data_IF_869613956639
#
_entry.id   IF_869613956639
#
_cell.length_a   1.000
_cell.length_b   1.000
_cell.length_c   1.000
_cell.angle_alpha   90.00
_cell.angle_beta   90.00
_cell.angle_gamma   90.00
#
_symmetry.space_group_name_H-M   'P 1'
#
loop_
_entity.id
_entity.type
_entity.pdbx_description
1 polymer ?
#
# COMPACT_ATOMS: atom_id res chain seq x y z
N UNK A 1 10.59 -7.92 -41.35
CA UNK A 1 11.61 -8.51 -40.11
C UNK A 1 11.17 -7.97 -38.88
N UNK A 2 10.80 -8.32 -37.38
CA UNK A 2 10.46 -8.45 -36.14
C UNK A 2 10.03 -9.13 -35.98
N UNK A 3 11.14 -9.65 -34.41
CA UNK A 3 10.80 -10.54 -33.58
C UNK A 3 11.90 -10.75 -32.59
N UNK A 4 11.67 -10.28 -31.48
CA UNK A 4 13.12 -10.57 -30.45
C UNK A 4 11.95 -10.46 -29.18
N UNK A 5 11.56 -11.89 -28.96
CA UNK A 5 11.24 -12.35 -27.93
C UNK A 5 12.62 -12.26 -26.71
N UNK A 6 12.46 -12.12 -25.62
CA UNK A 6 13.61 -11.82 -24.43
C UNK A 6 12.27 -13.21 -23.76
N UNK A 7 13.18 -14.39 -23.63
CA UNK A 7 12.54 -15.45 -22.47
C UNK A 7 14.02 -15.26 -21.17
N UNK A 8 13.50 -15.06 -20.04
CA UNK A 8 14.33 -15.26 -19.29
C UNK A 8 13.71 -16.36 -17.96
N UNK A 9 14.34 -17.47 -18.58
CA UNK A 9 13.98 -18.67 -17.30
C UNK A 9 15.11 -18.28 -16.14
N UNK A 10 14.20 -18.28 -15.10
CA UNK A 10 15.45 -19.08 -13.94
C UNK A 10 14.54 -20.02 -12.72
N UNK A 11 15.06 -21.03 -12.70
CA UNK A 11 14.70 -22.04 -12.02
C UNK A 11 15.55 -22.22 -10.48
N UNK A 12 14.58 -22.94 -9.36
CA UNK A 12 14.77 -23.90 -8.35
C UNK A 12 15.94 -23.32 -7.45
N UNK A 13 15.56 -23.20 -6.05
CA UNK A 13 15.80 -24.05 -5.05
C UNK A 13 14.90 -23.51 -3.75
N UNK A 14 14.44 -24.40 -3.10
CA UNK A 14 14.40 -25.45 -2.08
C UNK A 14 14.73 -24.33 -0.74
N UNK A 15 13.30 -24.62 0.18
CA UNK A 15 12.91 -25.37 0.95
C UNK A 15 11.71 -24.54 1.73
N UNK A 16 10.56 -24.97 1.81
CA UNK A 16 10.36 -24.84 3.57
C UNK A 16 8.54 -25.44 3.38
N UNK A 17 8.39 -26.75 3.77
CA UNK A 17 7.43 -27.54 4.04
C UNK A 17 6.81 -27.54 5.34
N UNK A 18 5.33 -27.51 5.87
CA UNK A 18 4.99 -27.27 6.84
C UNK A 18 3.52 -28.13 7.59
N UNK A 19 3.32 -28.79 8.58
CA UNK A 19 2.14 -29.12 9.25
C UNK A 19 1.95 -30.85 9.59
N UNK A 20 1.16 -31.07 10.43
CA UNK A 20 1.13 -30.55 11.18
C UNK A 20 0.38 -31.67 12.39
N UNK A 21 0.58 -31.43 14.07
CA UNK A 21 -0.84 -31.71 14.69
C UNK A 21 -0.56 -33.08 15.64
N UNK A 22 -0.15 -33.29 17.17
CA UNK A 22 -1.30 -34.25 17.69
C UNK A 22 -0.47 -33.96 19.47
N UNK A 23 -1.25 -33.60 20.52
CA UNK A 23 -1.94 -33.58 21.67
C UNK A 23 -2.15 -34.72 22.23
N UNK A 24 -2.51 -34.63 23.31
CA UNK A 24 -2.06 -34.23 24.72
C UNK A 24 -1.85 -35.39 26.10
N UNK A 25 -0.76 -34.42 26.62
CA UNK A 25 -0.81 -34.54 28.43
C UNK A 25 -0.93 -35.65 29.23
N UNK A 26 -0.84 -35.66 30.86
CA UNK A 26 -0.05 -34.50 31.32
C UNK A 26 0.89 -35.18 32.59
N UNK A 27 1.95 -34.96 32.87
CA UNK A 27 2.20 -34.81 34.88
C UNK A 27 3.21 -33.57 34.99
N UNK A 28 2.91 -32.63 35.31
CA UNK A 28 3.00 -32.49 36.75
C UNK A 28 4.34 -31.77 37.46
N UNK A 29 4.50 -30.56 38.15
CA UNK A 29 5.52 -30.47 39.01
C UNK A 29 7.11 -29.82 38.22
N UNK A 30 7.40 -28.30 38.92
CA UNK A 30 6.64 -27.37 39.59
C UNK A 30 7.16 -26.11 40.01
N UNK A 31 6.28 -24.97 40.35
CA UNK A 31 6.66 -23.42 40.11
C UNK A 31 8.23 -23.05 41.00
N UNK A 32 8.97 -21.86 40.03
CA UNK A 32 8.86 -20.52 40.28
C UNK A 32 9.97 -20.13 41.23
N UNK A 33 10.38 -19.06 40.56
CA UNK A 33 11.43 -18.21 41.00
C UNK A 33 11.04 -17.34 41.93
N UNK A 34 12.08 -16.34 42.75
CA UNK A 34 12.13 -15.32 43.66
C UNK A 34 11.26 -14.79 44.87
N UNK A 35 12.77 -14.28 46.06
CA UNK A 35 12.51 -13.24 46.70
C UNK A 35 12.06 -12.83 47.87
N UNK A 36 13.08 -12.02 48.82
CA UNK A 36 12.62 -12.04 50.30
C UNK A 36 11.60 -11.42 51.02
N UNK A 37 11.89 -11.03 52.11
CA UNK A 37 13.01 -10.76 53.39
C UNK A 37 13.11 -11.06 54.40
N UNK A 38 13.91 -10.80 54.99
CA UNK A 38 14.48 -10.50 57.01
C UNK A 38 13.08 -10.16 57.54
N UNK A 39 12.99 -9.99 58.96
CA UNK A 39 14.00 -10.42 59.67
C UNK A 39 13.54 -11.07 61.55
N UNK A 40 14.68 -10.88 62.29
CA UNK A 40 14.70 -10.81 63.63
C UNK A 40 14.27 -11.57 64.63
N UNK A 41 14.84 -11.57 65.99
CA UNK A 41 14.98 -11.70 67.18
C UNK A 41 14.77 -13.27 68.05
N UNK A 42 14.96 -13.66 68.85
CA UNK A 42 15.47 -13.32 70.15
C UNK A 42 16.18 -14.34 71.00
N UNK A 43 16.36 -13.45 71.74
CA UNK A 43 17.00 -14.39 73.17
C UNK A 43 16.15 -14.92 73.80
N UNK A 44 16.75 -16.29 74.47
CA UNK A 44 15.84 -16.98 75.35
C UNK A 44 17.44 -17.15 76.38
N UNK A 45 17.32 -16.84 77.15
CA UNK A 45 17.85 -17.40 79.07
C UNK A 45 16.51 -18.52 78.98
N UNK A 46 17.41 -19.76 79.69
CA UNK A 46 16.74 -20.79 80.39
C UNK A 46 17.55 -20.86 81.68
N UNK A 47 16.93 -19.94 82.62
CA UNK A 47 16.99 -20.44 83.79
C UNK A 47 15.94 -21.83 84.42
N UNK A 48 17.10 -22.99 84.61
CA UNK A 48 16.71 -24.32 84.86
C UNK A 48 17.03 -24.68 86.45
N UNK A 49 16.88 -23.95 87.24
CA UNK A 49 16.68 -24.57 88.47
C UNK A 49 15.73 -25.92 88.80
N UNK A 50 16.33 -26.71 90.08
CA UNK A 50 15.21 -28.00 90.63
C UNK A 50 15.84 -29.03 89.91
N UNK A 51 16.33 -30.14 90.97
CA UNK A 51 15.81 -30.43 92.04
C UNK A 51 16.92 -30.85 92.86
N UNK A 52 17.16 -30.25 94.23
CA UNK A 52 18.14 -30.71 95.60
C UNK A 52 17.17 -32.25 95.71
N UNK A 53 18.72 -33.09 95.31
CA UNK A 53 18.76 -34.82 95.72
C UNK A 53 19.41 -34.60 96.85
N UNK A 54 18.62 -35.08 98.02
CA UNK A 54 19.03 -35.89 99.07
C UNK A 54 20.48 -36.79 99.10
N UNK A 55 21.12 -36.37 100.46
CA UNK A 55 22.29 -36.85 100.37
C UNK A 55 22.02 -37.97 101.26
N UNK A 56 23.35 -39.24 100.20
CA UNK A 56 23.67 -40.61 101.62
C UNK A 56 24.93 -40.02 101.69
N UNK A 57 24.82 -40.01 103.25
CA UNK A 57 25.81 -39.94 104.34
C UNK A 57 26.73 -40.89 104.11
N UNK A 58 28.08 -41.01 103.46
CA UNK A 58 29.36 -41.94 103.45
C UNK A 58 29.66 -42.16 104.21
N UNK A 59 29.76 -43.24 105.86
CA UNK A 59 30.49 -43.35 106.51
C UNK A 59 31.75 -43.16 106.37
N UNK A 60 32.83 -42.40 106.55
CA UNK A 60 34.44 -42.73 105.81
C UNK A 60 34.95 -43.55 107.03
N UNK A 61 35.60 -44.76 106.68
CA UNK A 61 35.88 -45.65 107.80
C UNK A 61 37.81 -45.10 108.05
N UNK A 62 37.81 -44.68 109.06
CA UNK A 62 38.87 -43.68 109.54
C UNK A 62 40.31 -44.96 109.50
N UNK A 63 40.17 -46.34 109.10
CA UNK A 63 41.33 -47.25 109.13
C UNK A 63 41.60 -47.66 107.50
N UNK A 64 41.22 -46.61 106.96
CA UNK A 64 41.14 -47.19 105.56
C UNK A 64 41.85 -46.21 104.73
N UNK A 65 42.27 -44.99 105.17
CA UNK A 65 43.10 -43.90 104.98
C UNK A 65 44.68 -43.88 105.42
N UNK A 66 45.64 -45.57 104.89
CA UNK A 66 46.79 -45.34 105.23
C UNK A 66 47.10 -45.42 103.82
N UNK A 67 47.86 -44.23 103.45
CA UNK A 67 48.65 -44.02 102.01
C UNK A 67 48.96 -45.52 101.21
N UNK A 68 48.51 -46.12 100.24
CA UNK A 68 49.15 -47.41 99.93
C UNK A 68 50.32 -46.85 98.98
N UNK A 69 51.66 -46.76 99.66
CA UNK A 69 52.88 -46.35 99.20
C UNK A 69 53.21 -47.50 97.96
N UNK A 70 52.14 -47.03 96.86
CA UNK A 70 53.25 -47.57 96.09
C UNK A 70 53.90 -47.07 95.26
N UNK A 71 55.24 -47.47 95.55
CA UNK A 71 56.57 -46.63 94.96
C UNK A 71 55.79 -46.58 93.36
N UNK A 72 55.34 -45.63 92.57
CA UNK A 72 54.89 -45.55 91.58
C UNK A 72 56.83 -45.29 90.96
N UNK A 73 57.37 -46.34 90.25
CA UNK A 73 58.30 -46.05 89.48
C UNK A 73 58.64 -44.88 89.16
N UNK A 74 60.07 -44.39 89.49
CA UNK A 74 60.71 -42.98 89.24
C UNK A 74 60.33 -43.06 87.88
N UNK A 75 60.51 -43.59 87.21
CA UNK A 75 60.57 -43.37 85.18
C UNK A 75 58.97 -43.01 85.15
N UNK A 76 58.01 -43.46 85.49
CA UNK A 76 56.85 -43.22 85.08
C UNK A 76 56.66 -41.97 85.77
N UNK A 77 56.84 -41.43 86.50
CA UNK A 77 56.30 -39.59 87.12
C UNK A 77 57.38 -39.19 86.17
N UNK A 78 58.48 -39.43 85.67
CA UNK A 78 59.31 -38.33 84.92
C UNK A 78 58.49 -38.43 83.43
N UNK A 79 58.26 -39.49 82.99
CA UNK A 79 57.34 -39.55 81.82
C UNK A 79 56.30 -38.39 81.57
N UNK A 80 55.01 -38.92 82.91
CA UNK A 80 54.12 -37.82 83.04
C UNK A 80 54.52 -36.68 82.82
N UNK A 81 56.04 -36.00 83.56
CA UNK A 81 55.92 -34.78 83.94
C UNK A 81 56.31 -33.92 82.26
N UNK A 82 57.25 -35.02 81.84
CA UNK A 82 57.77 -34.98 80.32
C UNK A 82 56.54 -34.56 79.11
N UNK A 83 55.50 -35.79 79.33
CA UNK A 83 54.48 -35.49 78.86
C UNK A 83 53.69 -34.47 79.05
N UNK A 84 53.73 -33.68 80.32
CA UNK A 84 53.25 -32.53 80.50
C UNK A 84 53.51 -31.44 80.06
N UNK A 85 54.95 -31.00 80.23
CA UNK A 85 55.98 -30.03 79.22
C UNK A 85 55.76 -30.32 77.77
N UNK A 86 55.12 -31.21 77.26
CA UNK A 86 54.64 -31.60 75.67
C UNK A 86 53.19 -30.61 75.53
N UNK A 87 52.68 -30.94 76.11
CA UNK A 87 51.21 -30.82 76.10
C UNK A 87 51.05 -29.37 76.61
N UNK A 88 51.97 -29.01 77.33
CA UNK A 88 52.35 -26.94 77.65
C UNK A 88 52.60 -26.17 76.66
N UNK A 89 53.70 -26.59 75.92
CA UNK A 89 54.70 -26.42 75.02
C UNK A 89 53.49 -26.10 73.48
N UNK A 90 52.32 -27.57 73.28
CA UNK A 90 51.78 -27.83 72.45
C UNK A 90 50.17 -26.73 72.37
N UNK A 91 49.54 -26.33 73.79
CA UNK A 91 49.28 -25.58 74.50
C UNK A 91 49.39 -24.22 74.39
N UNK A 92 50.58 -23.77 74.47
CA UNK A 92 51.35 -22.49 74.34
C UNK A 92 51.02 -22.13 72.39
N UNK A 93 51.63 -23.07 71.88
CA UNK A 93 51.76 -23.34 70.63
C UNK A 93 49.79 -23.32 69.48
N UNK A 94 48.68 -23.70 70.19
CA UNK A 94 47.64 -23.75 70.16
C UNK A 94 47.28 -22.11 70.49
N UNK A 95 47.36 -21.05 71.84
CA UNK A 95 47.20 -20.16 72.10
C UNK A 95 47.61 -19.06 71.29
N UNK A 96 49.45 -19.51 70.85
CA UNK A 96 49.63 -18.46 69.48
C UNK A 96 48.79 -18.84 68.13
N UNK A 97 48.59 -19.85 67.98
CA UNK A 97 47.42 -20.03 66.59
C UNK A 97 46.06 -19.41 66.33
N UNK A 98 45.44 -19.38 67.75
CA UNK A 98 44.38 -19.15 68.54
C UNK A 98 44.34 -17.15 68.13
N UNK A 99 45.39 -16.66 68.91
CA UNK A 99 45.66 -15.20 68.58
C UNK A 99 46.03 -14.55 66.89
N UNK A 100 46.40 -15.60 66.38
CA UNK A 100 47.08 -15.23 64.98
C UNK A 100 45.49 -15.43 64.21
N UNK A 101 44.64 -16.45 64.18
CA UNK A 101 43.13 -16.41 63.75
C UNK A 101 42.52 -15.30 64.13
N UNK A 102 42.55 -14.94 65.64
CA UNK A 102 41.99 -13.67 65.97
C UNK A 102 42.01 -12.53 65.10
N UNK A 103 43.08 -12.22 65.43
CA UNK A 103 43.78 -10.96 64.10
C UNK A 103 43.46 -10.95 62.65
N UNK A 104 43.47 -11.82 61.99
CA UNK A 104 43.19 -12.04 60.73
C UNK A 104 41.93 -12.22 60.53
N UNK A 105 41.22 -12.57 61.33
CA UNK A 105 39.52 -12.45 61.93
C UNK A 105 39.25 -10.41 61.56
N UNK A 106 39.59 -9.80 62.48
CA UNK A 106 39.70 -8.60 62.62
C UNK A 106 40.30 -7.99 61.15
N UNK A 107 41.12 -8.16 61.55
CA UNK A 107 41.28 -7.65 59.61
C UNK A 107 40.62 -7.76 58.52
N UNK A 108 40.22 -9.16 58.42
CA UNK A 108 38.93 -9.56 57.16
C UNK A 108 37.53 -8.58 57.83
N UNK A 109 37.36 -8.18 58.66
CA UNK A 109 36.11 -7.68 58.93
C UNK A 109 36.92 -6.15 58.33
N UNK A 110 37.62 -5.50 58.78
CA UNK A 110 38.00 -4.63 58.33
C UNK A 110 37.66 -4.18 56.81
N UNK A 111 38.85 -5.16 56.22
CA UNK A 111 38.55 -4.85 54.90
C UNK A 111 37.01 -5.39 53.97
N UNK A 112 36.15 -6.13 54.90
CA UNK A 112 35.04 -5.95 54.08
C UNK A 112 34.40 -5.35 54.47
N UNK A 113 34.19 -4.61 55.40
CA UNK A 113 33.78 -2.80 55.45
C UNK A 113 33.87 -1.76 54.74
N UNK A 114 35.57 -2.14 54.43
CA UNK A 114 36.05 -0.99 53.36
C UNK A 114 35.61 -1.31 52.15
N UNK A 115 35.36 -2.55 52.01
CA UNK A 115 34.86 -3.30 50.66
C UNK A 115 33.44 -2.92 50.26
N UNK A 116 32.74 -2.91 51.57
CA UNK A 116 31.27 -2.67 51.51
C UNK A 116 31.06 -0.68 51.37
N UNK A 117 31.84 -0.23 52.31
CA UNK A 117 31.44 1.05 51.94
C UNK A 117 32.46 1.62 50.63
N UNK A 118 33.10 0.99 49.61
CA UNK A 118 33.76 1.46 48.61
C UNK A 118 32.82 0.75 47.25
N UNK A 119 32.12 0.44 47.43
CA UNK A 119 31.09 -1.10 46.61
C UNK A 119 29.85 0.38 47.01
N UNK A 120 29.55 0.91 47.90
CA UNK A 120 28.62 2.12 47.85
C UNK A 120 28.46 2.79 47.54
N UNK A 121 29.72 3.45 47.16
CA UNK A 121 30.49 4.96 46.47
C UNK A 121 30.60 4.74 45.07
N UNK A 122 30.70 3.55 44.61
CA UNK A 122 30.78 2.94 43.36
C UNK A 122 29.55 2.83 42.47
N UNK A 123 28.32 2.76 43.25
CA UNK A 123 27.18 2.98 42.85
C UNK A 123 26.61 4.52 42.57
N UNK A 124 27.45 5.23 42.77
CA UNK A 124 26.79 6.42 42.55
C UNK A 124 27.60 7.35 41.46
N UNK A 125 27.65 5.85 40.40
CA UNK A 125 28.49 6.49 39.07
C UNK A 125 27.50 7.42 38.36
N UNK A 126 27.49 8.68 37.87
CA UNK A 126 26.85 9.30 37.07
C UNK A 126 26.22 8.47 36.19
N UNK A 127 24.26 8.08 35.87
CA UNK A 127 23.85 7.84 34.93
C UNK A 127 24.14 7.82 33.40
N UNK A 128 25.21 7.71 33.59
CA UNK A 128 25.73 8.30 31.91
C UNK A 128 24.46 7.58 30.54
N UNK A 129 24.31 5.90 30.89
CA UNK A 129 23.26 5.05 30.16
C UNK A 129 22.08 5.99 29.74
N UNK A 130 20.95 6.17 30.85
CA UNK A 130 20.03 7.12 30.35
C UNK A 130 20.10 8.48 29.92
N UNK A 131 21.22 8.94 30.02
CA UNK A 131 21.48 10.03 29.08
C UNK A 131 21.67 9.94 27.57
N UNK A 132 22.32 8.86 27.64
CA UNK A 132 22.64 8.37 25.74
C UNK A 132 21.17 7.79 25.52
N UNK A 133 20.30 7.05 26.38
CA UNK A 133 18.95 6.30 26.09
C UNK A 133 18.06 7.42 25.57
N UNK A 134 17.80 8.98 26.79
CA UNK A 134 17.59 10.17 25.80
C UNK A 134 18.01 10.40 24.43
N UNK A 135 19.07 10.95 24.38
CA UNK A 135 19.97 11.38 23.32
C UNK A 135 19.17 10.24 22.18
N UNK A 136 19.80 8.64 22.15
CA UNK A 136 19.22 7.96 21.35
C UNK A 136 17.64 7.86 20.51
N UNK A 137 16.50 8.40 21.95
CA UNK A 137 15.14 8.32 21.47
C UNK A 137 15.30 9.46 20.96
N UNK A 138 15.97 10.69 21.71
CA UNK A 138 15.18 11.82 20.60
C UNK A 138 16.03 11.97 18.92
N UNK A 139 17.10 11.21 18.57
CA UNK A 139 17.33 11.03 17.19
C UNK A 139 16.38 10.06 16.38
N UNK A 140 16.14 8.78 17.13
CA UNK A 140 15.21 7.92 17.15
C UNK A 140 13.73 9.15 16.62
N UNK A 141 13.21 10.05 17.48
CA UNK A 141 12.13 10.78 16.91
C UNK A 141 12.20 11.54 15.83
N UNK A 142 13.59 11.98 15.91
CA UNK A 142 13.61 13.11 14.85
C UNK A 142 13.61 12.41 13.45
N UNK A 143 14.28 11.21 13.54
CA UNK A 143 14.47 10.25 12.17
C UNK A 143 12.90 9.41 11.68
N UNK A 144 12.08 9.54 12.92
CA UNK A 144 10.72 8.64 12.32
C UNK A 144 10.02 10.03 12.02
N UNK A 145 10.32 11.46 12.69
CA UNK A 145 9.78 13.12 11.59
C UNK A 145 10.32 13.15 10.22
N UNK A 146 11.32 12.95 9.75
CA UNK A 146 12.24 12.93 8.49
C UNK A 146 11.67 11.78 7.48
N UNK A 147 11.57 10.69 8.44
CA UNK A 147 10.85 9.50 7.40
C UNK A 147 9.47 9.65 7.22
N UNK A 148 8.94 10.16 7.84
CA UNK A 148 7.34 10.46 7.83
C UNK A 148 7.04 11.55 6.91
N UNK A 149 8.14 12.86 7.16
CA UNK A 149 7.67 14.11 5.88
C UNK A 149 8.43 13.69 4.90
N UNK A 150 9.18 12.57 4.37
CA UNK A 150 9.90 12.17 3.34
C UNK A 150 8.57 11.19 2.38
N UNK A 151 8.03 10.09 3.30
CA UNK A 151 6.70 9.60 2.73
C UNK A 151 5.79 10.40 2.34
N UNK A 152 5.44 11.57 2.79
CA UNK A 152 4.41 12.81 2.73
C UNK A 152 4.93 13.20 1.06
N UNK A 153 6.08 13.66 0.89
CA UNK A 153 6.31 14.02 0.12
C UNK A 153 6.80 13.33 -1.28
N UNK A 154 7.22 12.18 -0.92
CA UNK A 154 6.73 11.31 -1.87
C UNK A 154 5.68 10.81 -2.59
N UNK A 155 4.39 10.57 -1.60
CA UNK A 155 3.46 10.88 -2.10
C UNK A 155 2.46 11.79 -2.80
N UNK A 156 3.26 13.35 -2.61
CA UNK A 156 2.85 14.18 -3.16
C UNK A 156 3.47 14.35 -4.42
N UNK A 157 4.37 14.14 -4.99
CA UNK A 157 5.32 13.98 -6.04
C UNK A 157 4.77 13.10 -6.74
N UNK A 158 4.43 11.38 -6.47
CA UNK A 158 3.58 10.62 -6.90
C UNK A 158 1.99 10.96 -7.64
N UNK A 159 1.19 12.24 -6.91
CA UNK A 159 0.44 12.73 -6.70
C UNK A 159 0.35 13.36 -8.06
N UNK A 160 1.36 14.60 -7.89
CA UNK A 160 1.51 15.69 -9.07
C UNK A 160 2.13 14.86 -10.38
N UNK A 161 2.65 13.73 -10.49
CA UNK A 161 3.26 12.95 -11.64
C UNK A 161 2.01 12.63 -12.30
N UNK A 162 1.06 11.74 -11.75
CA UNK A 162 -0.02 11.46 -12.10
C UNK A 162 -0.59 12.24 -12.59
N UNK A 163 -1.22 13.56 -12.18
CA UNK A 163 -2.20 14.36 -12.73
C UNK A 163 -1.02 15.44 -14.37
N UNK A 164 0.60 15.39 -14.13
CA UNK A 164 1.05 15.59 -14.97
C UNK A 164 1.12 14.49 -16.33
N UNK A 165 0.74 13.55 -15.80
CA UNK A 165 0.72 12.02 -17.21
C UNK A 165 -0.69 11.90 -17.28
N UNK A 166 -1.63 12.65 -16.83
CA UNK A 166 -3.41 12.50 -17.26
C UNK A 166 -3.45 14.03 -18.27
N UNK A 167 -2.77 15.25 -17.90
CA UNK A 167 -2.37 16.36 -18.40
C UNK A 167 -2.01 16.07 -19.71
N UNK A 168 -0.68 15.55 -19.68
CA UNK A 168 -0.31 14.75 -21.27
C UNK A 168 -1.26 14.14 -22.31
N UNK A 169 -1.64 13.20 -21.56
CA UNK A 169 -2.72 12.34 -22.35
C UNK A 169 -3.97 13.14 -23.02
N UNK A 170 -4.13 14.06 -22.10
CA UNK A 170 -5.13 14.78 -22.94
C UNK A 170 -4.75 15.59 -23.88
N UNK A 171 -3.52 16.20 -23.61
CA UNK A 171 -2.83 17.17 -24.94
C UNK A 171 -2.83 16.39 -26.07
N UNK A 172 -2.24 14.92 -25.90
CA UNK A 172 -1.87 14.41 -27.03
C UNK A 172 -3.49 14.17 -27.74
N UNK A 173 -4.55 13.87 -26.73
CA UNK A 173 -5.67 13.42 -27.47
C UNK A 173 -6.41 14.54 -28.08
N UNK A 174 -6.21 16.06 -27.71
CA UNK A 174 -6.70 17.36 -28.41
C UNK A 174 -5.82 17.30 -29.84
N UNK A 175 -4.45 17.36 -29.45
CA UNK A 175 -3.48 17.24 -30.65
C UNK A 175 -4.32 16.41 -31.89
N UNK A 176 -3.87 15.07 -31.75
CA UNK A 176 -4.87 13.95 -32.43
C UNK A 176 -6.52 14.38 -33.05
N UNK A 177 -7.07 15.04 -32.00
CA UNK A 177 -8.32 15.65 -32.55
C UNK A 177 -8.61 16.49 -33.52
N UNK A 178 -7.20 18.30 -32.80
CA UNK A 178 -6.94 18.58 -34.04
C UNK A 178 -6.51 18.49 -35.30
N UNK A 179 -5.64 17.39 -35.43
CA UNK A 179 -5.15 16.89 -36.59
C UNK A 179 -6.04 16.68 -37.39
N UNK A 180 -7.23 15.38 -36.91
CA UNK A 180 -8.32 15.11 -38.10
C UNK A 180 -9.38 16.30 -38.06
N UNK A 181 -9.84 17.14 -37.35
CA UNK A 181 -10.36 17.97 -37.98
C UNK A 181 -9.84 18.93 -38.81
N UNK A 182 -8.77 19.27 -38.93
CA UNK A 182 -7.63 19.71 -40.01
C UNK A 182 -7.41 19.22 -41.15
N UNK A 183 -7.51 17.68 -40.93
CA UNK A 183 -7.32 16.72 -42.38
C UNK A 183 -8.92 17.17 -42.92
N UNK A 184 -9.68 17.21 -42.44
CA UNK A 184 -11.27 16.79 -42.73
C UNK A 184 -11.39 18.38 -43.72
N UNK A 185 -11.05 19.45 -42.75
CA UNK A 185 -11.26 20.74 -43.39
C UNK A 185 -10.58 20.52 -44.52
N UNK A 186 -9.56 20.79 -44.63
CA UNK A 186 -8.40 20.30 -46.17
C UNK A 186 -9.11 19.65 -46.92
N UNK A 187 -9.79 18.33 -46.68
CA UNK A 187 -10.34 17.90 -47.45
C UNK A 187 -11.89 18.75 -48.60
N UNK A 188 -12.43 18.97 -47.45
CA UNK A 188 -13.62 20.17 -47.85
C UNK A 188 -13.33 21.08 -48.13
N UNK A 189 -11.98 21.89 -48.49
CA UNK A 189 -11.78 23.05 -48.92
C UNK A 189 -11.74 22.50 -50.19
N UNK A 190 -10.65 21.03 -50.70
CA UNK A 190 -10.49 20.39 -52.02
C UNK A 190 -11.57 20.26 -52.47
N UNK A 191 -12.73 19.48 -52.04
CA UNK A 191 -13.79 19.78 -52.23
C UNK A 191 -14.71 20.92 -52.83
N UNK A 192 -14.86 21.95 -52.39
CA UNK A 192 -15.23 23.44 -52.32
C UNK A 192 -14.83 23.72 -53.78
N UNK A 193 -13.66 23.58 -53.66
CA UNK A 193 -12.55 24.17 -54.67
C UNK A 193 -13.24 23.07 -56.16
N UNK A 194 -13.11 22.06 -56.21
CA UNK A 194 -13.79 21.34 -57.47
C UNK A 194 -15.11 21.69 -57.70
N UNK A 195 -15.91 21.80 -56.68
CA UNK A 195 -17.28 22.43 -56.88
C UNK A 195 -17.49 23.73 -57.27
N UNK A 196 -16.37 24.60 -56.93
CA UNK A 196 -16.38 26.23 -57.71
C UNK A 196 -15.87 25.93 -59.33
N UNK A 197 -15.18 25.35 -59.30
CA UNK A 197 -14.52 24.79 -61.03
C UNK A 197 -15.77 24.33 -61.63
N UNK A 198 -16.05 23.07 -60.94
CA UNK A 198 -17.17 23.06 -61.90
C UNK A 198 -18.47 23.89 -61.93
N UNK A 199 -18.81 24.43 -61.49
CA UNK A 199 -19.42 25.72 -61.24
C UNK A 199 -19.37 26.68 -62.23
N UNK A 200 -18.05 27.29 -62.42
CA UNK A 200 -17.56 28.00 -63.73
C UNK A 200 -17.66 27.74 -64.73
N UNK A 201 -17.31 26.12 -64.67
CA UNK A 201 -17.50 25.44 -66.37
C UNK A 201 -18.83 25.47 -66.79
N UNK A 202 -19.96 25.19 -65.58
CA UNK A 202 -21.42 25.42 -66.40
C UNK A 202 -21.64 26.89 -66.67
N UNK A 203 -21.53 27.53 -65.93
CA UNK A 203 -21.53 29.47 -66.51
C UNK A 203 -20.99 29.63 -67.34
N UNK A 204 -19.61 28.95 -67.70
CA UNK A 204 -19.27 29.45 -69.21
C UNK A 204 -20.02 29.20 -70.21
N UNK A 205 -20.26 27.56 -70.20
CA UNK A 205 -21.42 26.69 -71.21
C UNK A 205 -22.80 27.41 -71.38
N UNK A 206 -23.20 27.61 -70.05
CA UNK A 206 -24.66 28.68 -70.27
C UNK A 206 -24.34 29.97 -71.08
N UNK A 207 -23.43 30.13 -70.62
CA UNK A 207 -23.16 31.56 -71.74
C UNK A 207 -22.86 31.56 -72.99
N UNK A 208 -22.01 30.64 -73.09
CA UNK A 208 -22.24 29.77 -74.61
C UNK A 208 -23.19 29.43 -75.20
N UNK A 209 -24.23 28.69 -74.85
CA UNK A 209 -25.21 28.54 -75.42
C UNK A 209 -26.15 29.81 -75.43
N UNK A 210 -26.26 31.00 -74.11
CA UNK A 210 -26.68 32.15 -74.46
C UNK A 210 -26.38 32.49 -75.83
N UNK A 211 -25.14 33.06 -75.99
CA UNK A 211 -24.88 33.77 -77.38
C UNK A 211 -25.37 32.82 -78.86
N UNK A 212 -25.15 31.46 -78.46
CA UNK A 212 -25.39 30.98 -79.79
C UNK A 212 -27.33 30.90 -80.20
N UNK A 213 -28.23 31.12 -79.18
CA UNK A 213 -29.45 31.84 -79.37
C UNK A 213 -29.49 32.92 -79.45
N UNK A 214 -28.65 33.54 -79.30
CA UNK A 214 -29.00 35.24 -79.16
C UNK A 214 -27.96 35.30 -81.01
N UNK A 215 -26.98 34.51 -81.16
CA UNK A 215 -26.52 34.76 -82.97
C UNK A 215 -27.78 34.12 -83.72
N UNK A 216 -28.33 33.02 -83.50
CA UNK A 216 -29.25 32.09 -84.30
C UNK A 216 -30.68 33.23 -84.40
N UNK A 217 -31.51 33.76 -83.16
CA UNK A 217 -32.59 34.81 -83.36
C UNK A 217 -31.93 36.00 -84.60
N UNK A 218 -31.05 36.46 -83.77
CA UNK A 218 -30.31 37.42 -84.78
C UNK A 218 -30.29 36.85 -86.83
N UNK A 219 -30.12 35.62 -86.70
CA UNK A 219 -29.74 35.12 -88.28
C UNK A 219 -31.28 34.93 -88.86
N UNK A 220 -31.99 34.92 -87.89
CA UNK A 220 -33.59 34.33 -88.24
C UNK A 220 -34.83 35.44 -88.27
N UNK A 221 -34.35 36.57 -87.63
CA UNK A 221 -34.78 38.13 -87.49
C UNK A 221 -34.00 38.59 -89.45
N UNK A 222 -32.87 38.37 -89.80
CA UNK A 222 -32.20 38.94 -90.77
C UNK A 222 -33.06 37.73 -92.10
N UNK A 223 -32.73 36.57 -91.75
CA UNK A 223 -33.39 35.95 -93.41
C UNK A 223 -34.90 36.13 -93.30
N UNK A 224 -35.94 36.94 -92.11
CA UNK A 224 -36.94 36.81 -92.62
C UNK A 224 -37.01 38.36 -92.96
N UNK A 225 -36.39 39.44 -93.14
CA UNK A 225 -36.67 40.20 -93.77
C UNK A 225 -36.14 40.49 -95.01
N UNK A 226 -35.02 39.67 -95.30
CA UNK A 226 -34.67 39.04 -96.74
C UNK A 226 -35.29 38.38 -97.11
N UNK A 227 -36.37 37.69 -97.40
CA UNK A 227 -37.57 37.01 -97.71
C UNK A 227 -38.29 38.22 -97.90
N UNK A 228 -38.46 38.66 -96.72
CA UNK A 228 -39.93 40.14 -97.02
C UNK A 228 -39.40 41.03 -98.28
N UNK A 229 -38.01 40.98 -98.60
CA UNK A 229 -37.72 41.99 -99.84
C UNK A 229 -37.32 41.00 -100.83
N UNK A 230 -37.57 39.73 -101.05
CA UNK A 230 -37.56 38.93 -102.14
C UNK A 230 -39.06 38.62 -102.46
N UNK A 231 -39.81 38.39 -101.56
CA UNK A 231 -41.09 38.67 -102.03
C UNK A 231 -42.03 39.56 -102.72
N UNK A 232 -41.41 40.93 -102.56
CA UNK A 232 -41.44 42.02 -103.22
C UNK A 232 -40.90 42.62 -104.26
N UNK A 233 -39.98 41.15 -104.88
CA UNK A 233 -39.11 41.79 -106.16
C UNK A 233 -39.95 40.25 -107.12
N UNK A 234 -39.96 39.23 -106.54
CA UNK A 234 -40.36 38.59 -107.49
C UNK A 234 -41.73 38.46 -108.62
N UNK A 235 -42.59 39.63 -107.99
CA UNK A 235 -44.11 39.79 -108.53
C UNK A 235 -43.85 40.20 -110.54
N UNK A 236 -42.70 39.37 -110.99
CA UNK A 236 -42.59 39.38 -112.36
C UNK A 236 -42.65 37.99 -113.31
N UNK A 237 -43.93 38.32 -113.73
CA UNK A 237 -44.42 37.11 -114.53
C UNK A 237 -43.16 37.25 -115.88
N UNK A 238 -42.40 35.82 -116.77
CA UNK A 238 -41.60 35.78 -117.23
C UNK A 238 -42.38 34.11 -118.05
N UNK A 239 -42.81 34.27 -119.20
CA UNK A 239 -43.29 33.68 -119.95
C UNK A 239 -42.02 33.70 -120.96
N UNK A 240 -40.96 32.74 -120.82
CA UNK A 240 -40.27 32.20 -121.87
C UNK A 240 -40.50 30.79 -122.65
N UNK A 241 -41.33 31.05 -124.00
CA UNK A 241 -41.03 30.34 -125.22
C UNK A 241 -39.74 30.29 -125.92
N UNK A 242 -39.13 29.19 -126.08
CA UNK A 242 -38.30 28.70 -127.61
C UNK A 242 -37.25 27.74 -127.68
N UNK A 243 -37.61 27.20 -128.67
CA UNK A 243 -37.66 26.00 -129.29
C UNK A 243 -36.08 25.60 -129.45
N UNK A 244 -35.74 24.95 -129.00
CA UNK A 244 -34.05 24.13 -129.36
C UNK A 244 -34.55 23.25 -129.50
N UNK A 245 -34.21 22.03 -131.30
CA UNK A 245 -33.72 20.81 -131.29
C UNK A 245 -32.72 19.79 -130.58
N UNK A 246 -33.39 20.21 -129.36
CA UNK A 246 -32.51 18.59 -128.40
C UNK A 246 -33.15 17.80 -129.15
N UNK A 247 -32.00 16.61 -129.10
CA UNK A 247 -32.45 15.14 -129.31
C UNK A 247 -32.45 14.79 -127.59
N UNK A 248 -33.58 14.78 -127.80
CA UNK A 248 -34.75 14.15 -126.66
C UNK A 248 -34.62 12.84 -126.24
N UNK A 249 -34.51 11.94 -127.04
CA UNK A 249 -34.40 10.80 -126.85
C UNK A 249 -32.99 10.45 -126.19
N UNK A 250 -31.80 10.97 -126.90
CA UNK A 250 -30.83 10.22 -125.98
C UNK A 250 -30.10 11.40 -124.51
N UNK A 251 -30.92 12.50 -124.27
CA UNK A 251 -31.14 13.45 -123.41
C UNK A 251 -31.81 12.64 -121.84
N UNK A 252 -33.19 11.60 -122.39
CA UNK A 252 -34.13 11.42 -121.50
C UNK A 252 -33.63 9.99 -121.26
N UNK A 253 -33.24 9.50 -121.80
CA UNK A 253 -32.18 7.96 -121.77
C UNK A 253 -30.94 8.34 -120.54
N UNK A 254 -30.55 9.33 -121.22
CA UNK A 254 -29.03 9.76 -120.12
C UNK A 254 -29.90 10.20 -118.77
N UNK A 255 -30.86 10.78 -118.75
CA UNK A 255 -31.63 11.62 -117.16
C UNK A 255 -32.15 10.49 -116.67
N UNK A 256 -32.76 9.39 -117.13
CA UNK A 256 -33.35 8.33 -116.87
C UNK A 256 -32.14 7.35 -115.53
N UNK A 257 -31.18 7.19 -116.56
CA UNK A 257 -30.23 5.84 -116.06
C UNK A 257 -29.77 6.96 -115.26
N UNK A 258 -29.64 8.65 -115.19
CA UNK A 258 -28.99 9.34 -113.93
C UNK A 258 -29.93 8.80 -112.46
N UNK A 259 -31.50 9.15 -112.95
CA UNK A 259 -32.01 9.20 -111.76
C UNK A 259 -31.96 7.92 -111.48
N UNK A 260 -32.01 6.65 -112.30
CA UNK A 260 -32.02 5.01 -111.85
C UNK A 260 -30.63 5.76 -110.64
N UNK A 261 -29.58 5.52 -111.21
CA UNK A 261 -28.31 5.76 -110.31
C UNK A 261 -28.65 6.67 -108.88
N UNK A 262 -29.12 7.26 -108.88
CA UNK A 262 -29.51 8.58 -108.15
C UNK A 262 -30.47 7.93 -106.91
N UNK A 263 -31.52 7.50 -107.53
CA UNK A 263 -32.28 6.71 -106.69
C UNK A 263 -31.90 5.02 -105.88
N UNK A 264 -31.14 4.64 -106.90
CA UNK A 264 -30.19 3.40 -106.38
C UNK A 264 -29.24 3.74 -105.28
N UNK A 265 -28.64 4.60 -105.19
CA UNK A 265 -27.48 5.11 -104.23
C UNK A 265 -28.55 5.59 -103.17
N UNK A 266 -29.94 6.72 -103.11
CA UNK A 266 -30.16 7.18 -101.70
C UNK A 266 -30.96 5.52 -101.39
N UNK A 267 -31.57 4.90 -101.92
CA UNK A 267 -31.97 3.56 -101.29
C UNK A 267 -30.74 3.44 -100.64
N UNK A 268 -29.52 2.76 -101.04
CA UNK A 268 -28.66 2.37 -100.40
C UNK A 268 -27.87 3.24 -98.90
N UNK A 269 -27.98 4.58 -99.48
CA UNK A 269 -27.77 5.41 -98.58
C UNK A 269 -28.58 5.25 -97.17
N UNK A 270 -29.77 5.29 -97.38
CA UNK A 270 -30.63 4.99 -96.76
C UNK A 270 -30.86 4.21 -95.73
N UNK A 271 -31.17 2.61 -96.69
CA UNK A 271 -30.62 1.76 -95.97
C UNK A 271 -29.16 1.56 -94.76
N UNK A 272 -28.23 1.98 -95.51
CA UNK A 272 -27.17 1.79 -94.43
C UNK A 272 -27.05 2.58 -92.86
N UNK A 273 -27.75 3.96 -93.42
CA UNK A 273 -28.62 4.98 -92.49
C UNK A 273 -29.19 4.43 -91.32
N UNK A 274 -30.16 3.51 -91.88
CA UNK A 274 -31.01 2.93 -90.75
C UNK A 274 -30.11 1.82 -90.30
N UNK A 275 -29.55 0.82 -91.05
CA UNK A 275 -28.59 -0.13 -90.04
C UNK A 275 -27.75 0.47 -89.17
N UNK A 276 -27.06 1.59 -89.56
CA UNK A 276 -26.33 2.46 -88.42
C UNK A 276 -26.95 2.72 -87.61
N UNK A 277 -27.76 3.68 -87.58
CA UNK A 277 -28.99 3.50 -86.50
C UNK A 277 -29.45 2.58 -85.30
N UNK A 278 -29.94 1.25 -86.51
CA UNK A 278 -30.06 0.39 -85.64
C UNK A 278 -28.86 -0.53 -84.47
N UNK A 279 -27.74 -0.44 -85.29
CA UNK A 279 -26.59 -0.56 -84.58
C UNK A 279 -26.02 0.20 -83.02
N UNK A 280 -26.02 1.70 -83.70
CA UNK A 280 -25.77 2.37 -82.41
C UNK A 280 -26.87 2.34 -81.19
N UNK A 281 -28.02 2.44 -81.54
CA UNK A 281 -29.46 2.07 -80.87
C UNK A 281 -28.85 0.77 -80.11
N UNK A 282 -28.34 -0.50 -80.44
CA UNK A 282 -28.58 -1.59 -80.01
C UNK A 282 -27.35 -1.98 -79.12
N UNK A 283 -25.98 -0.80 -79.41
CA UNK A 283 -24.89 -0.68 -78.49
C UNK A 283 -24.68 0.38 -77.33
N UNK A 284 -25.92 1.28 -77.66
CA UNK A 284 -25.90 2.21 -76.40
C UNK A 284 -27.08 1.20 -75.28
N UNK A 285 -28.16 0.18 -76.14
CA UNK A 285 -29.14 -0.53 -75.21
C UNK A 285 -28.17 -1.54 -74.05
N UNK A 286 -26.93 -1.97 -74.99
CA UNK A 286 -26.72 -3.22 -74.28
C UNK A 286 -25.07 -2.42 -73.04
N UNK A 287 -25.04 -1.25 -73.36
CA UNK A 287 -23.88 -0.29 -72.42
C UNK A 287 -24.86 0.25 -71.45
N UNK A 288 -26.31 1.06 -71.41
CA UNK A 288 -27.34 0.98 -70.61
C UNK A 288 -27.34 -0.14 -69.61
N UNK A 289 -27.99 -1.68 -70.08
CA UNK A 289 -27.76 -2.74 -69.26
C UNK A 289 -27.14 -3.12 -68.61
N UNK A 290 -25.72 -3.00 -69.35
CA UNK A 290 -23.88 -3.18 -68.18
C UNK A 290 -24.56 -2.75 -67.33
N UNK A 291 -24.33 -0.92 -67.35
CA UNK A 291 -24.54 -0.05 -66.37
C UNK A 291 -25.46 -0.68 -65.42
N UNK A 292 -26.60 -0.87 -65.52
CA UNK A 292 -27.34 -1.50 -65.05
C UNK A 292 -27.01 -2.24 -63.95
N UNK A 293 -26.77 -3.54 -64.79
CA UNK A 293 -26.30 -4.52 -63.84
C UNK A 293 -25.00 -4.28 -62.93
N UNK A 294 -24.42 -3.57 -63.44
CA UNK A 294 -23.00 -3.03 -62.75
C UNK A 294 -23.90 -2.62 -61.33
N UNK A 295 -24.81 -1.42 -61.56
CA UNK A 295 -25.07 -0.64 -60.01
C UNK A 295 -26.45 -1.66 -59.61
N UNK A 296 -26.65 -2.65 -60.09
CA UNK A 296 -27.29 -3.67 -59.38
C UNK A 296 -26.66 -4.61 -58.49
N UNK A 297 -25.39 -5.06 -59.26
CA UNK A 297 -24.84 -5.58 -58.40
C UNK A 297 -23.63 -4.56 -57.56
N UNK A 298 -23.07 -3.51 -57.42
CA UNK A 298 -22.83 -2.81 -55.92
C UNK A 298 -24.06 -2.90 -55.15
N UNK A 299 -25.24 -2.31 -55.80
CA UNK A 299 -26.31 -2.10 -54.60
C UNK A 299 -26.61 -3.40 -53.18
N UNK A 300 -26.43 -4.69 -54.44
CA UNK A 300 -26.10 -6.03 -53.55
C UNK A 300 -24.69 -5.99 -52.32
N UNK A 301 -23.36 -5.85 -53.42
CA UNK A 301 -22.65 -5.72 -52.22
C UNK A 301 -22.38 -4.83 -51.19
N UNK A 302 -23.40 -3.46 -51.27
CA UNK A 302 -23.39 -2.52 -50.62
C UNK A 302 -23.82 -3.26 -49.10
N UNK A 303 -25.59 -4.00 -49.57
CA UNK A 303 -26.24 -4.87 -48.55
C UNK A 303 -25.57 -5.54 -47.90
N UNK A 304 -24.74 -6.50 -48.29
CA UNK A 304 -24.19 -7.79 -47.79
C UNK A 304 -23.23 -6.98 -46.34
N UNK A 305 -22.23 -5.60 -47.13
CA UNK A 305 -21.86 -4.97 -46.36
C UNK A 305 -22.36 -4.14 -45.17
N UNK A 306 -23.49 -3.49 -45.41
CA UNK A 306 -24.88 -2.72 -44.15
C UNK A 306 -24.75 -4.00 -43.31
N UNK A 307 -25.92 -5.52 -43.32
CA UNK A 307 -26.03 -6.30 -42.92
C UNK A 307 -24.63 -6.99 -41.98
N UNK A 308 -23.43 -7.02 -42.61
CA UNK A 308 -22.01 -7.55 -41.85
C UNK A 308 -21.39 -6.12 -40.48
N UNK A 309 -21.74 -4.34 -41.24
CA UNK A 309 -21.94 -3.84 -40.08
C UNK A 309 -22.93 -3.81 -38.76
N UNK A 310 -23.94 -3.91 -39.13
CA UNK A 310 -25.13 -4.76 -38.58
C UNK A 310 -24.79 -5.56 -37.34
N UNK A 311 -24.16 -6.57 -37.84
CA UNK A 311 -23.80 -7.61 -36.61
C UNK A 311 -22.71 -7.56 -36.52
N UNK A 312 -21.89 -6.89 -36.53
CA UNK A 312 -20.98 -6.73 -35.78
C UNK A 312 -21.56 -5.47 -34.98
N UNK A 313 -22.04 -4.68 -34.90
CA UNK A 313 -22.48 -3.30 -34.47
C UNK A 313 -23.16 -4.43 -32.77
N UNK A 314 -24.17 -5.34 -33.23
CA UNK A 314 -24.95 -6.53 -32.57
C UNK A 314 -24.14 -6.85 -31.25
N UNK A 315 -22.93 -7.58 -31.96
CA UNK A 315 -21.80 -8.17 -30.96
C UNK A 315 -21.06 -7.25 -30.41
N UNK A 316 -20.73 -6.29 -30.61
CA UNK A 316 -19.56 -5.42 -29.81
C UNK A 316 -20.85 -4.73 -28.80
N UNK A 317 -22.14 -4.23 -29.06
CA UNK A 317 -22.91 -4.13 -28.04
C UNK A 317 -23.72 -5.17 -26.86
N UNK A 318 -23.65 -6.41 -27.11
CA UNK A 318 -23.51 -6.99 -26.97
C UNK A 318 -22.61 -7.53 -25.68
N UNK A 319 -20.87 -7.15 -25.98
CA UNK A 319 -19.70 -7.60 -25.64
C UNK A 319 -19.94 -6.48 -24.50
N UNK A 320 -20.38 -5.14 -24.66
CA UNK A 320 -20.13 -3.91 -23.51
C UNK A 320 -21.41 -4.34 -22.62
N UNK A 321 -22.51 -4.74 -22.77
CA UNK A 321 -23.43 -5.25 -21.96
C UNK A 321 -23.02 -6.10 -21.16
N UNK A 322 -22.01 -7.04 -21.60
CA UNK A 322 -21.44 -8.42 -20.63
C UNK A 322 -20.65 -7.92 -19.49
N UNK A 323 -19.67 -6.77 -20.19
CA UNK A 323 -17.96 -5.67 -19.35
C UNK A 323 -19.04 -4.55 -18.39
N UNK A 324 -20.05 -4.52 -18.39
CA UNK A 324 -20.97 -3.76 -17.72
C UNK A 324 -21.46 -4.19 -16.92
N UNK A 325 -21.62 -5.70 -16.94
CA UNK A 325 -22.49 -6.33 -16.03
C UNK A 325 -21.13 -7.30 -15.13
N UNK A 326 -20.37 -7.31 -15.84
CA UNK A 326 -18.94 -7.84 -14.68
C UNK A 326 -18.37 -6.96 -13.90
N UNK A 327 -18.18 -5.93 -14.24
CA UNK A 327 -17.92 -4.34 -13.28
C UNK A 327 -18.91 -3.85 -12.64
N UNK A 328 -20.15 -4.09 -12.89
CA UNK A 328 -21.01 -4.32 -11.49
C UNK A 328 -20.63 -4.88 -10.69
N UNK A 329 -20.63 -6.84 -10.94
CA UNK A 329 -20.71 -7.64 -10.08
C UNK A 329 -19.08 -7.64 -9.17
N UNK A 330 -18.32 -6.95 -9.81
CA UNK A 330 -16.81 -6.60 -9.40
C UNK A 330 -16.90 -5.61 -8.32
N UNK A 331 -17.32 -4.55 -8.70
CA UNK A 331 -18.06 -3.15 -8.07
C UNK A 331 -18.53 -3.57 -6.30
N UNK A 332 -19.20 -4.29 -6.71
CA UNK A 332 -20.46 -4.76 -5.47
C UNK A 332 -19.83 -5.71 -4.71
N UNK A 333 -18.72 -7.15 -5.30
CA UNK A 333 -17.64 -7.66 -4.75
C UNK A 333 -16.65 -7.01 -3.57
N UNK A 334 -16.51 -5.78 -4.20
CA UNK A 334 -14.99 -5.41 -3.70
C UNK A 334 -15.46 -4.39 -2.54
N UNK A 335 -16.93 -3.87 -2.72
CA UNK A 335 -17.84 -2.56 -1.74
C UNK A 335 -17.99 -3.81 -0.48
N UNK A 336 -18.45 -4.93 -0.74
CA UNK A 336 -18.90 -5.54 0.20
C UNK A 336 -17.69 -6.25 1.17
N UNK A 337 -16.33 -6.75 0.47
CA UNK A 337 -14.88 -6.75 0.99
C UNK A 337 -14.35 -5.67 2.08
N UNK A 338 -14.74 -4.49 1.13
CA UNK A 338 -13.73 -3.60 1.93
C UNK A 338 -14.88 -3.21 3.09
N UNK A 339 -16.44 -3.08 3.22
CA UNK A 339 -17.14 -3.16 4.08
C UNK A 339 -16.58 -4.25 5.34
N UNK A 340 -16.50 -5.43 4.98
CA UNK A 340 -15.99 -7.15 6.11
C UNK A 340 -14.62 -6.08 6.70
N UNK A 341 -13.93 -5.62 5.73
CA UNK A 341 -12.06 -4.95 6.19
C UNK A 341 -12.93 -3.75 7.08
N UNK A 342 -13.84 -2.98 6.89
CA UNK A 342 -13.58 -1.77 7.97
C UNK A 342 -14.42 -2.32 9.29
N UNK A 343 -15.72 -3.26 8.54
CA UNK A 343 -15.89 -3.84 10.10
C UNK A 343 -14.72 -4.33 11.25
N UNK A 344 -13.85 -5.42 10.72
CA UNK A 344 -12.71 -6.19 11.29
C UNK A 344 -11.60 -4.96 11.91
N UNK A 345 -11.69 -4.14 11.43
CA UNK A 345 -11.07 -2.61 11.77
C UNK A 345 -11.77 -2.09 12.72
N UNK A 346 -12.69 -2.18 12.78
CA UNK A 346 -13.36 -1.05 14.09
C UNK A 346 -13.56 -2.16 15.07
N UNK A 347 -14.28 -3.58 14.80
CA UNK A 347 -13.49 -4.65 15.92
C UNK A 347 -12.68 -4.94 16.77
N UNK A 348 -11.48 -4.62 15.74
CA UNK A 348 -9.68 -4.37 16.90
C UNK A 348 -9.84 -3.23 17.10
N UNK A 349 -10.08 -1.91 16.73
CA UNK A 349 -10.27 -1.02 17.88
C UNK A 349 -10.93 -0.77 18.88
N UNK A 350 -11.99 -0.76 18.68
CA UNK A 350 -12.51 -1.48 20.33
C UNK A 350 -11.77 -2.27 20.71
N UNK A 351 -11.49 -3.42 20.36
CA UNK A 351 -10.68 -4.44 21.41
C UNK A 351 -9.80 -3.76 22.08
N UNK A 352 -8.85 -3.10 21.29
CA UNK A 352 -7.54 -2.29 21.42
C UNK A 352 -7.80 -1.15 23.02
N UNK A 353 -9.66 0.01 22.75
CA UNK A 353 -9.60 0.53 23.33
C UNK A 353 -10.18 -0.54 24.99
N UNK A 354 -10.86 -0.91 24.91
CA UNK A 354 -11.17 -2.28 25.69
C UNK A 354 -10.04 -2.65 26.49
N UNK A 355 -8.53 -3.37 25.97
CA UNK A 355 -7.44 -3.66 26.70
C UNK A 355 -6.65 -2.96 27.38
N UNK A 356 -6.89 -1.17 26.53
CA UNK A 356 -6.15 -0.40 27.21
C UNK A 356 -6.96 0.09 28.58
N UNK A 357 -8.10 0.32 28.94
CA UNK A 357 -9.15 0.77 29.93
C UNK A 357 -8.51 -0.41 30.94
N UNK A 358 -8.86 -1.86 30.56
CA UNK A 358 -8.61 -3.23 31.62
C UNK A 358 -6.96 -3.11 31.81
N UNK A 359 -6.24 -2.65 31.25
CA UNK A 359 -4.88 -2.15 31.64
C UNK A 359 -4.87 -0.90 32.90
N UNK A 360 -5.65 0.35 32.35
CA UNK A 360 -5.83 1.59 33.21
C UNK A 360 -6.11 0.57 34.91
N UNK A 361 -6.99 -0.04 34.60
CA UNK A 361 -7.76 -0.76 35.79
C UNK A 361 -6.94 -1.33 36.55
N UNK A 362 -5.58 -2.16 36.05
CA UNK A 362 -4.82 -3.30 36.57
C UNK A 362 -4.03 -2.22 37.47
N UNK A 363 -3.65 -0.91 36.62
CA UNK A 363 -2.46 -0.44 37.50
C UNK A 363 -3.04 0.08 38.48
N UNK A 364 -4.63 0.84 38.95
CA UNK A 364 -5.24 1.05 39.89
C UNK A 364 -4.89 0.07 41.01
N UNK A 365 -5.97 -1.08 40.85
CA UNK A 365 -6.07 -2.25 41.50
C UNK A 365 -4.74 -2.74 42.23
N UNK A 366 -3.67 -2.75 41.00
CA UNK A 366 -2.07 -2.55 41.83
C UNK A 366 -1.30 -1.81 42.59
N UNK A 367 -1.64 -0.66 42.56
CA UNK A 367 -1.42 0.84 43.04
C UNK A 367 -2.29 0.52 44.72
N UNK A 368 -3.35 0.31 44.65
CA UNK A 368 -4.08 0.07 45.77
C UNK A 368 -3.62 -1.14 46.53
N UNK A 369 -3.38 -2.03 46.23
CA UNK A 369 -2.51 -3.15 47.02
C UNK A 369 -1.53 -3.03 47.33
N UNK A 370 -0.45 -2.08 46.58
CA UNK A 370 1.04 -1.64 47.11
C UNK A 370 0.54 -0.66 48.54
N UNK A 371 -0.43 0.03 48.15
CA UNK A 371 -0.75 0.86 49.31
C UNK A 371 -0.86 0.34 50.82
N UNK A 372 -1.82 -0.66 50.63
CA UNK A 372 -2.01 -1.38 51.43
C UNK A 372 -1.28 -2.77 52.41
N UNK A 373 -0.02 -2.81 51.85
CA UNK A 373 0.90 -3.25 51.85
C UNK A 373 1.73 -2.53 52.58
N UNK A 374 1.78 -1.02 52.24
CA UNK A 374 2.87 -0.34 53.09
C UNK A 374 2.04 -0.40 54.22
N UNK A 375 0.99 0.30 53.97
CA UNK A 375 0.16 0.35 55.08
C UNK A 375 0.50 -0.88 56.76
N UNK A 376 0.03 -2.31 55.90
CA UNK A 376 0.34 -3.19 56.46
C UNK A 376 2.42 -3.55 57.06
N UNK A 377 3.30 -2.85 56.18
CA UNK A 377 4.49 -3.19 56.67
C UNK A 377 4.66 -1.91 57.90
N UNK A 378 3.95 -0.70 57.60
CA UNK A 378 4.02 0.30 58.90
C UNK A 378 3.28 -0.62 60.83
N UNK A 379 2.17 -1.25 60.32
CA UNK A 379 1.59 -1.73 61.17
C UNK A 379 2.58 -2.87 61.98
N UNK A 380 3.13 -3.72 61.01
CA UNK A 380 4.47 -4.90 61.66
C UNK A 380 5.76 -3.93 62.22
N UNK A 381 5.45 -3.10 61.64
CA UNK A 381 7.02 -2.40 62.35
C UNK A 381 6.93 -1.47 63.68
N UNK A 382 5.28 -1.08 63.62
CA UNK A 382 4.67 -0.73 64.86
C UNK A 382 4.44 -1.52 66.12
N UNK A 383 4.09 -2.95 65.57
CA UNK A 383 3.74 -4.16 66.68
C UNK A 383 5.29 -4.68 67.25
N UNK A 384 6.09 -4.79 66.35
CA UNK A 384 7.44 -4.67 66.51
C UNK A 384 8.36 -4.26 67.30
N UNK A 385 8.10 -2.66 67.38
CA UNK A 385 8.51 -1.96 68.95
C UNK A 385 7.29 -2.06 69.69
N UNK A 386 6.61 -2.56 69.52
CA UNK A 386 5.65 -2.62 71.09
C UNK A 386 6.72 -3.81 71.73
N UNK A 387 6.39 -4.83 70.99
CA UNK A 387 7.24 -6.06 71.68
C UNK A 387 8.04 -5.92 72.27
N UNK A 388 9.41 -5.16 71.21
CA UNK A 388 10.39 -4.83 71.99
C UNK A 388 10.35 -3.80 72.73
N UNK A 389 9.50 -3.02 73.22
CA UNK A 389 9.53 -2.20 74.51
C UNK A 389 8.86 -3.09 75.87
N UNK A 390 8.03 -4.56 75.23
CA UNK A 390 7.73 -4.96 76.52
C UNK A 390 8.94 -6.20 76.94
N UNK A 391 9.43 -6.19 76.45
CA UNK A 391 10.70 -7.51 76.28
C UNK A 391 11.99 -6.66 77.18
N UNK A 392 12.21 -5.26 77.11
CA UNK A 392 12.69 -4.21 77.35
C UNK A 392 12.36 -4.17 79.17
N UNK A 393 11.17 -3.87 79.04
CA UNK A 393 10.58 -3.92 80.66
C UNK A 393 10.58 -5.17 81.23
N UNK A 394 10.43 -6.06 80.94
CA UNK A 394 10.70 -8.14 81.18
C UNK A 394 12.78 -8.22 81.71
N UNK A 395 13.73 -7.66 81.07
CA UNK A 395 14.87 -7.56 80.54
C UNK A 395 15.24 -6.67 81.84
N UNK A 396 14.97 -5.54 82.84
CA UNK A 396 15.46 -4.72 83.61
C UNK A 396 14.74 -4.71 84.82
N UNK A 397 15.65 -4.99 86.27
CA UNK A 397 14.45 -5.32 87.29
C UNK A 397 13.89 -4.01 87.42
N UNK A 398 12.52 -3.76 88.16
CA UNK A 398 11.84 -2.45 87.97
C UNK A 398 13.37 -1.57 88.99
N UNK A 399 12.86 0.04 87.72
CA UNK A 399 13.31 1.02 88.63
C UNK A 399 12.54 1.98 87.70
N UNK A 400 11.44 2.40 88.14
CA UNK A 400 11.13 3.92 88.44
C UNK A 400 10.84 4.67 86.88
N UNK A 401 10.23 4.87 86.44
CA UNK A 401 9.35 5.97 85.51
C UNK A 401 10.00 7.48 85.82
N UNK A 402 11.38 8.23 85.35
CA UNK A 402 10.80 9.36 85.03
C UNK A 402 10.27 10.05 83.42
N UNK A 403 9.18 10.47 83.69
CA UNK A 403 8.44 11.68 82.63
C UNK A 403 9.82 12.90 82.67
N UNK A 404 10.43 12.52 81.15
CA UNK A 404 11.11 13.99 80.93
C UNK A 404 10.22 14.86 79.87
N UNK A 405 9.61 15.52 79.95
CA UNK A 405 8.41 16.38 79.18
C UNK A 405 9.49 17.06 78.36
N UNK A 406 9.83 17.21 77.02
CA UNK A 406 10.70 18.00 75.97
C UNK A 406 9.84 18.43 74.94
N UNK A 407 9.27 19.74 75.49
CA UNK A 407 8.88 20.52 74.75
C UNK A 407 9.72 20.89 73.23
N UNK A 408 9.30 20.79 72.08
CA UNK A 408 10.27 21.70 70.78
C UNK A 408 9.02 22.14 69.65
N UNK A 409 9.07 23.30 69.53
CA UNK A 409 8.87 24.27 68.74
C UNK A 409 7.69 23.78 67.37
N UNK A 410 6.50 24.16 67.47
CA UNK A 410 5.63 24.66 66.13
C UNK A 410 6.71 25.49 65.22
N UNK A 411 6.76 24.67 63.77
CA UNK A 411 6.84 25.24 62.87
C UNK A 411 5.52 25.42 61.76
N UNK A 412 5.64 26.90 61.70
CA UNK A 412 4.75 26.63 60.23
C UNK A 412 4.59 25.76 59.23
N UNK A 413 3.22 26.11 58.51
CA UNK A 413 3.03 25.24 57.31
C UNK A 413 2.92 26.41 56.14
N UNK A 414 4.00 26.31 55.48
CA UNK A 414 3.64 26.64 53.57
C UNK A 414 3.33 25.97 52.89
N UNK A 415 2.16 26.61 52.62
CA UNK A 415 1.27 26.37 51.42
C UNK A 415 2.30 26.86 50.06
N UNK A 416 2.40 25.22 49.24
CA UNK A 416 2.33 26.15 47.82
C UNK A 416 0.96 25.98 47.10
N UNK A 417 0.67 27.12 46.05
CA UNK A 417 -0.66 27.19 45.33
C UNK A 417 -0.72 26.32 44.89
N UNK A 418 -2.12 26.16 43.75
CA UNK A 418 -1.59 25.36 42.70
C UNK A 418 -1.20 25.97 41.36
N UNK A 419 -0.82 24.97 40.42
CA UNK A 419 -0.34 25.73 38.86
C UNK A 419 -1.46 24.54 38.12
N UNK A 420 -2.31 25.57 37.45
CA UNK A 420 -3.40 25.22 36.42
C UNK A 420 -2.17 24.87 35.27
N UNK A 421 -2.63 23.87 34.63
CA UNK A 421 -2.95 23.60 33.03
C UNK A 421 -2.08 24.47 32.20
N UNK A 422 -1.03 23.29 31.36
CA UNK A 422 -1.44 23.29 30.41
C UNK A 422 -0.57 22.28 29.21
#
# INVERSE_FOLDING_TARGET
>A
MACRSCVVGFSSLSSCEVTPAGSPRPATAGWSSCGPPEPGLSSHSLTGCWTAGTVSKVTVNPSLLVPLDLKVDPAIQQQKNNEKEEMKVLNDKFASLIGKVQALEQRNQLLETRWHFLQSQDSATFDLGHLYEEYQGRLQEELRKVSKERGQLEANLLQVLEKVEDFRIRYEDEISKRTDMEFTFVQLKKDLDAECLRRTELETKLKGLQSFVELMKSIYEQELKDLAAQLKDVSVTVGMDSRCHIDLSGIVEEVKAQYDAVAARSLEEAEAYSRSQLEERAACSAEFENSLQSSRSEIADLNVRIQKLRSQILSIKSHCLKLEENIKVAEEQGELAFQDAKAKLAQLEDALQQAKKDMARQLREYQELMNTKLALDIEIATYRKLMEGEESRMDMPSATVVSAVQARCRTAPTLPHPLCSL
#
